data_IF_821238488412
#
_entry.id   IF_821238488412
#
_cell.length_a   1.000
_cell.length_b   1.000
_cell.length_c   1.000
_cell.angle_alpha   90.00
_cell.angle_beta   90.00
_cell.angle_gamma   90.00
#
_symmetry.space_group_name_H-M   'P 1'
#
loop_
_entity.id
_entity.type
_entity.pdbx_description
1 polymer ?
#
# COMPACT_ATOMS: atom_id res chain seq x y z
N UNK A 1 2.78 -14.06 -0.52
CA UNK A 1 2.05 -13.11 0.03
C UNK A 1 1.55 -12.41 -0.82
N UNK A 2 0.65 -11.65 -0.81
CA UNK A 2 0.27 -10.03 -1.83
C UNK A 2 0.60 -9.05 -1.37
N UNK A 3 0.76 -8.29 -2.82
CA UNK A 3 1.87 -7.07 -2.53
C UNK A 3 0.67 -6.18 -3.54
N UNK A 4 0.89 -4.81 -2.94
CA UNK A 4 0.72 -3.49 -3.75
C UNK A 4 2.20 -2.67 -4.00
N UNK A 5 2.08 -2.67 -5.48
CA UNK A 5 2.97 -1.15 -5.28
C UNK A 5 2.34 -0.34 -5.25
N UNK A 6 3.07 0.68 -4.27
CA UNK A 6 2.69 2.47 -3.97
C UNK A 6 4.07 3.25 -4.14
N UNK A 7 3.90 4.53 -4.67
CA UNK A 7 4.57 5.60 -4.97
C UNK A 7 4.88 6.09 -4.09
N UNK A 8 6.50 7.00 -3.67
CA UNK A 8 6.79 7.80 -2.18
C UNK A 8 6.57 8.74 -2.63
N UNK A 9 6.00 9.72 -2.12
CA UNK A 9 6.03 9.70 -0.51
C UNK A 9 4.98 9.18 0.56
N UNK A 10 3.80 8.54 -0.57
CA UNK A 10 2.63 7.79 -0.25
C UNK A 10 2.75 6.42 0.53
N UNK A 11 3.95 5.74 -0.02
CA UNK A 11 3.85 4.20 1.04
C UNK A 11 4.77 4.22 2.22
N UNK A 12 5.48 5.65 2.37
CA UNK A 12 5.89 5.77 3.88
C UNK A 12 4.66 5.98 4.65
N UNK A 13 4.30 7.13 4.07
CA UNK A 13 2.91 7.33 4.67
C UNK A 13 1.90 6.42 5.11
N UNK A 14 1.67 5.52 4.44
CA UNK A 14 0.94 4.02 4.99
C UNK A 14 1.91 3.46 6.02
N UNK A 15 3.27 3.13 6.10
CA UNK A 15 3.87 2.59 6.72
C UNK A 15 4.03 3.24 8.09
N UNK A 16 3.64 4.37 8.58
CA UNK A 16 3.49 5.32 9.40
C UNK A 16 1.95 5.19 9.97
N UNK A 17 1.36 4.61 9.48
CA UNK A 17 -0.25 4.52 9.70
C UNK A 17 -0.49 6.08 9.56
N UNK A 18 -0.21 7.15 8.97
CA UNK A 18 -0.91 8.71 8.73
C UNK A 18 -1.94 8.58 7.44
N UNK A 19 -1.69 7.48 6.56
CA UNK A 19 -2.35 7.21 5.15
C UNK A 19 -3.20 6.54 5.91
N UNK A 20 -4.05 6.24 5.87
CA UNK A 20 -4.88 4.78 6.10
C UNK A 20 -5.88 4.36 5.24
N UNK A 21 -5.61 5.15 3.84
CA UNK A 21 -6.65 5.41 2.41
C UNK A 21 -5.90 5.15 1.60
N UNK A 22 -5.65 4.26 0.34
CA UNK A 22 -5.11 4.31 -0.96
C UNK A 22 -6.12 4.42 -2.06
N UNK A 23 -5.80 5.54 -2.73
CA UNK A 23 -6.78 5.88 -3.69
C UNK A 23 -6.24 5.47 -4.82
N UNK A 24 -7.14 4.22 -5.34
CA UNK A 24 -6.84 3.71 -7.09
C UNK A 24 -8.00 3.91 -8.09
N UNK A 25 -8.07 3.65 -9.30
CA UNK A 25 -8.97 3.80 -10.05
C UNK A 25 -9.82 2.41 -10.09
N UNK A 26 -8.92 1.26 -10.06
CA UNK A 26 -9.34 0.17 -9.59
C UNK A 26 -10.00 -0.70 -8.35
N UNK A 27 -10.83 -1.56 -7.96
CA UNK A 27 -10.76 -2.20 -6.87
C UNK A 27 -10.21 -3.56 -6.55
N UNK A 28 -9.97 -3.96 -5.75
CA UNK A 28 -9.72 -5.36 -5.77
C UNK A 28 -10.71 -6.35 -4.94
N UNK A 29 -10.87 -6.92 -4.91
CA UNK A 29 -11.84 -8.21 -4.13
C UNK A 29 -10.91 -9.01 -2.87
N UNK A 30 -9.62 -8.96 -3.17
CA UNK A 30 -8.75 -9.27 -2.08
C UNK A 30 -9.07 -8.73 -0.76
N UNK A 31 -9.00 -9.26 0.30
CA UNK A 31 -8.80 -8.42 1.83
C UNK A 31 -7.79 -9.57 2.72
N UNK A 32 -6.98 -9.00 3.64
CA UNK A 32 -6.16 -9.47 4.61
C UNK A 32 -4.63 -8.54 4.13
N UNK A 33 -3.95 -9.63 4.70
CA UNK A 33 -2.68 -9.04 4.85
C UNK A 33 -2.05 -9.04 3.24
N UNK A 34 -1.60 -7.36 3.40
CA UNK A 34 -0.93 -6.51 1.97
C UNK A 34 0.36 -6.51 2.36
N UNK A 35 1.45 -7.19 1.71
CA UNK A 35 2.97 -6.41 1.59
C UNK A 35 2.53 -4.86 0.66
N UNK A 36 3.38 -3.25 1.39
CA UNK A 36 3.58 -2.54 0.39
C UNK A 36 4.85 -2.08 0.14
N UNK A 37 4.93 -2.15 -1.39
CA UNK A 37 5.99 -2.40 -2.33
C UNK A 37 6.47 -0.16 -2.55
N UNK A 38 7.67 0.17 -2.25
CA UNK A 38 7.94 1.14 -3.08
C UNK A 38 7.84 1.46 -4.36
N UNK A 39 7.36 2.15 -5.60
CA UNK A 39 8.09 2.29 -6.70
C UNK A 39 9.17 2.35 -6.67
N UNK A 40 9.15 2.13 -8.03
CA UNK A 40 10.87 2.61 -8.04
C UNK A 40 11.37 3.82 -9.05
N UNK A 41 11.47 5.01 -8.36
CA UNK A 41 11.40 6.17 -8.31
C UNK A 41 13.09 6.88 -8.64
N UNK A 42 13.77 7.88 -9.08
CA UNK A 42 14.99 7.83 -9.59
C UNK A 42 16.04 8.33 -8.17
N UNK A 43 15.03 8.89 -7.28
CA UNK A 43 15.85 9.86 -6.35
C UNK A 43 15.45 9.68 -5.14
N UNK A 44 14.94 8.60 -4.65
CA UNK A 44 14.52 8.04 -3.56
C UNK A 44 15.13 7.14 -2.45
N UNK A 45 15.22 6.89 -1.65
CA UNK A 45 15.87 5.82 -0.51
C UNK A 45 14.79 4.65 -0.34
N UNK A 46 15.43 3.44 -0.50
CA UNK A 46 14.67 1.73 -1.16
C UNK A 46 13.32 2.32 -1.95
N UNK A 47 14.08 2.09 -3.33
CA UNK A 47 13.14 1.55 -4.17
C UNK A 47 13.09 0.34 -4.32
N UNK A 48 11.64 0.19 -5.01
CA UNK A 48 11.58 -1.13 -4.93
C UNK A 48 11.46 -2.60 -4.08
N UNK A 49 11.40 -1.71 -3.00
CA UNK A 49 11.64 -2.64 -1.61
C UNK A 49 10.21 -2.64 -0.44
N UNK A 50 9.82 -3.68 -0.01
CA UNK A 50 9.19 -3.95 1.02
C UNK A 50 9.44 -3.08 2.10
N UNK A 51 8.17 -1.74 2.39
CA UNK A 51 8.14 -1.10 3.38
C UNK A 51 7.24 -1.38 4.42
N UNK A 52 5.89 -1.74 4.25
CA UNK A 52 5.17 -2.05 5.35
C UNK A 52 4.01 -2.87 4.96
N UNK A 53 3.74 -4.30 6.16
CA UNK A 53 2.93 -4.93 6.08
C UNK A 53 1.69 -4.33 6.81
N UNK A 54 0.69 -4.09 6.06
CA UNK A 54 -1.02 -3.89 5.99
C UNK A 54 -1.50 -4.58 6.15
N UNK A 55 -3.17 -4.56 6.56
CA UNK A 55 -4.11 -5.60 6.40
C UNK A 55 -5.85 -4.62 5.49
N UNK A 56 -5.47 -5.16 4.24
CA UNK A 56 -6.50 -4.51 3.49
C UNK A 56 -7.85 -5.12 3.64
N UNK A 57 -9.17 -3.98 4.61
CA UNK A 57 -10.07 -4.12 5.42
C UNK A 57 -11.37 -4.18 4.70
N UNK A 58 -11.02 -2.82 3.27
CA UNK A 58 -11.78 -2.83 2.55
C UNK A 58 -11.75 -2.18 0.81
N UNK A 59 -12.40 -1.95 0.56
CA UNK A 59 -12.06 -1.73 -0.95
C UNK A 59 -13.75 -1.20 -1.84
N UNK A 60 -13.74 -0.22 -1.74
CA UNK A 60 -14.85 0.86 -1.98
C UNK A 60 -15.29 2.13 -2.81
N UNK A 61 -15.90 2.46 -2.90
CA UNK A 61 -16.14 3.85 -3.98
C UNK A 61 -15.57 4.76 -2.64
N UNK A 62 -14.83 5.71 -3.26
CA UNK A 62 -14.49 6.88 -2.72
C UNK A 62 -15.41 7.94 -2.67
N UNK A 63 -15.53 8.16 -1.34
CA UNK A 63 -16.59 9.40 -0.51
C UNK A 63 -15.59 10.60 -0.07
N UNK A 64 -16.51 11.85 -0.10
CA UNK A 64 -14.88 12.86 0.26
C UNK A 64 -14.84 12.91 1.68
N UNK A 65 -15.28 11.97 2.41
CA UNK A 65 -15.05 11.98 3.94
C UNK A 65 -13.54 11.36 3.79
N UNK A 66 -13.89 10.90 2.79
CA UNK A 66 -12.05 9.84 2.71
C UNK A 66 -10.68 10.94 2.81
N UNK A 67 -11.07 11.99 2.09
CA UNK A 67 -9.98 12.73 1.91
C UNK A 67 -8.77 13.11 3.00
N UNK A 68 -9.53 13.41 4.04
CA UNK A 68 -8.40 13.15 5.12
C UNK A 68 -7.49 12.11 5.64
N UNK A 69 -8.26 10.91 5.77
CA UNK A 69 -7.22 9.64 5.84
C UNK A 69 -6.31 9.51 4.33
N UNK A 70 -7.19 9.33 3.15
CA UNK A 70 -6.66 9.66 2.11
C UNK A 70 -5.40 10.45 2.12
N UNK A 71 -5.04 11.37 2.74
CA UNK A 71 -4.23 12.57 2.28
C UNK A 71 -3.88 12.87 0.62
N UNK A 72 -5.23 13.41 0.46
CA UNK A 72 -5.39 13.53 -0.65
C UNK A 72 -7.40 14.20 -1.37
N UNK A 73 -7.22 14.20 -2.71
CA UNK A 73 -8.45 14.62 -3.23
C UNK A 73 -9.68 14.27 -3.44
N UNK A 74 -10.62 13.74 -3.22
CA UNK A 74 -11.40 13.24 -4.10
C UNK A 74 -11.99 13.12 -5.23
N UNK A 75 -11.75 11.83 -5.97
CA UNK A 75 -12.00 11.91 -7.40
C UNK A 75 -12.68 11.00 -7.43
N UNK A 76 -14.13 11.38 -8.20
CA UNK A 76 -15.20 10.99 -9.13
C UNK A 76 -14.74 9.25 -9.32
N UNK A 77 -15.86 8.44 -8.69
CA UNK A 77 -15.37 7.33 -9.28
C UNK A 77 -14.05 6.04 -8.95
N UNK A 78 -13.39 7.18 -8.28
CA UNK A 78 -12.31 6.55 -7.58
C UNK A 78 -12.58 5.51 -6.34
N UNK A 79 -11.70 4.73 -6.48
CA UNK A 79 -11.99 3.14 -5.23
C UNK A 79 -10.77 3.78 -3.68
N UNK A 80 -11.55 3.78 -2.92
CA UNK A 80 -10.88 4.50 -1.47
C UNK A 80 -10.18 2.37 -0.90
N UNK A 81 -9.37 2.27 -0.99
CA UNK A 81 -8.54 0.58 -0.42
C UNK A 81 -8.27 1.38 1.06
N UNK A 82 -9.23 0.80 2.15
CA UNK A 82 -8.86 1.14 3.71
C UNK A 82 -7.81 0.19 4.23
N UNK A 83 -6.70 0.44 4.91
CA UNK A 83 -5.67 -0.26 5.67
C UNK A 83 -5.54 -0.04 6.76
N UNK A 84 -5.28 -0.98 7.62
CA UNK A 84 -5.55 -0.93 8.71
C UNK A 84 -4.04 -1.73 9.65
N UNK A 85 -3.98 -1.64 10.70
CA UNK A 85 -2.46 -1.74 11.14
C UNK A 85 -1.09 -2.54 10.46
N UNK A 86 -0.81 -1.05 10.26
CA UNK A 86 0.92 -1.06 9.38
C UNK A 86 1.77 -1.52 10.61
N UNK A 87 2.82 -2.57 9.36
CA UNK A 87 3.58 -3.07 10.71
C UNK A 87 5.21 -2.58 9.36
N UNK A 88 5.96 -1.52 10.40
CA UNK A 88 7.43 -2.08 9.26
C UNK A 88 7.92 -3.21 9.13
N UNK A 89 8.59 -3.39 7.86
CA UNK A 89 8.96 -4.51 7.42
C UNK A 89 10.71 -4.10 7.23
N UNK A 90 11.32 -5.06 7.65
CA UNK A 90 13.12 -4.72 6.38
C UNK A 90 12.85 -5.14 5.44
N UNK A 91 13.61 -4.05 4.91
CA UNK A 91 13.69 -3.37 3.74
C UNK A 91 14.06 -4.64 2.81
N UNK A 92 13.16 -5.23 1.31
CA UNK A 92 13.52 -6.63 1.02
C UNK A 92 13.05 -5.83 -0.58
N UNK A 93 14.01 -6.22 -1.04
CA UNK A 93 13.86 -6.17 -2.72
C UNK A 93 13.04 -6.62 -3.24
N UNK A 94 11.77 -6.08 -3.97
CA UNK A 94 10.37 -6.87 -4.41
C UNK A 94 10.60 -5.88 -5.94
N UNK A 95 10.14 -6.47 -6.59
CA UNK A 95 9.97 -6.39 -8.41
C UNK A 95 8.25 -6.15 -8.28
N UNK A 96 8.20 -4.71 -8.35
CA UNK A 96 6.83 -3.94 -8.20
C UNK A 96 5.90 -4.32 -9.43
N UNK A 97 4.54 -4.55 -9.27
CA UNK A 97 4.10 -4.95 -10.46
C UNK A 97 2.88 -3.85 -10.21
N UNK A 98 1.99 -3.71 -11.19
CA UNK A 98 0.39 -2.97 -11.68
C UNK A 98 -0.53 -4.08 -10.45
N UNK A 99 -1.56 -3.85 -10.18
CA UNK A 99 -2.46 -3.92 -9.17
C UNK A 99 -1.87 -4.94 -7.83
N UNK A 100 -2.74 -6.01 -7.39
CA UNK A 100 -2.45 -6.47 -6.23
C UNK A 100 -1.86 -7.79 -6.92
N UNK A 101 -0.58 -8.01 -6.74
CA UNK A 101 0.45 -9.66 -7.20
C UNK A 101 0.53 -10.09 -6.24
N UNK A 102 1.01 -10.96 -6.29
CA UNK A 102 1.86 -12.23 -5.48
C UNK A 102 3.18 -12.25 -5.14
N UNK A 103 3.89 -12.60 -4.41
CA UNK A 103 5.43 -12.50 -4.17
C UNK A 103 5.87 -13.66 -3.06
N UNK A 104 7.03 -14.12 -3.22
CA UNK A 104 7.23 -15.60 -2.90
C UNK A 104 8.23 -14.84 -1.51
N UNK A 105 7.64 -14.08 -0.77
CA UNK A 105 8.32 -13.82 0.63
C UNK A 105 7.26 -13.92 1.97
N UNK A 106 8.26 -14.83 2.91
CA UNK A 106 7.30 -15.37 3.91
C UNK A 106 7.87 -14.23 5.24
N UNK A 107 6.68 -13.66 5.91
CA UNK A 107 7.05 -13.38 7.18
C UNK A 107 8.56 -12.95 7.86
N UNK A 108 9.17 -13.78 8.23
CA UNK A 108 10.67 -14.03 8.77
C UNK A 108 11.73 -13.36 7.95
N UNK A 109 11.68 -13.54 6.05
CA UNK A 109 12.45 -12.71 5.53
C UNK A 109 11.91 -11.10 6.09
N UNK A 110 10.62 -10.38 6.49
CA UNK A 110 10.24 -9.04 6.56
C UNK A 110 10.60 -8.90 7.97
N UNK A 111 11.62 -9.54 8.88
CA UNK A 111 11.53 -9.35 10.14
C UNK A 111 10.44 -8.93 11.04
N UNK A 112 9.18 -9.70 10.24
CA UNK A 112 7.72 -9.66 11.40
C UNK A 112 7.13 -11.21 11.56
#
# INVERSE_FOLDING_TARGET
MKALSVKQPWAELIARGEKTIEIRDKGTKYRGPLLIVSCKEPNVWAIGCAIAMVDLVDCRLMVKADEGAALGEHQQGAKAWVLENPRRVEHVPVTGRLGVYDVDLDPGQLGI
#
